data_IF_951899494151
#
_entry.id   IF_951899494151
#
_cell.length_a   1.000
_cell.length_b   1.000
_cell.length_c   1.000
_cell.angle_alpha   90.00
_cell.angle_beta   90.00
_cell.angle_gamma   90.00
#
_symmetry.space_group_name_H-M   'P 1'
#
loop_
_entity.id
_entity.type
_entity.pdbx_description
1 polymer ?
#
# COMPACT_ATOMS: atom_id res chain seq x y z
N UNK A 1 -0.84 29.33 25.71
CA UNK A 1 0.14 29.92 24.40
C UNK A 1 -0.14 29.44 23.67
N UNK A 2 -0.70 30.02 22.20
CA UNK A 2 -0.86 29.67 20.70
C UNK A 2 0.77 29.59 20.14
N UNK A 3 1.77 28.27 19.85
CA UNK A 3 2.83 28.67 18.81
C UNK A 3 2.52 29.06 17.55
N UNK A 4 3.11 30.65 17.74
CA UNK A 4 2.70 31.32 16.16
C UNK A 4 3.83 29.99 14.62
N UNK A 5 2.82 30.31 14.09
CA UNK A 5 3.57 29.49 12.82
C UNK A 5 4.67 30.01 12.25
N UNK A 6 5.94 29.23 11.78
CA UNK A 6 7.14 29.92 10.73
C UNK A 6 6.16 30.55 9.56
N UNK A 7 7.09 31.66 9.40
CA UNK A 7 6.43 32.91 8.30
C UNK A 7 7.44 32.61 7.50
N UNK A 8 7.56 33.45 5.92
CA UNK A 8 8.22 33.40 4.55
C UNK A 8 9.53 33.76 5.09
N UNK A 9 9.35 34.86 6.02
CA UNK A 9 10.50 35.87 6.51
C UNK A 9 11.27 34.98 7.44
N UNK A 10 11.07 33.87 8.11
CA UNK A 10 11.80 33.35 8.71
C UNK A 10 12.81 32.18 8.27
N UNK A 11 11.78 31.52 6.76
CA UNK A 11 12.34 30.63 5.61
C UNK A 11 13.51 31.38 4.82
N UNK A 12 13.92 33.03 4.79
CA UNK A 12 14.65 33.25 4.03
C UNK A 12 15.68 33.88 4.58
N UNK A 13 15.89 33.88 6.64
CA UNK A 13 16.68 33.88 6.91
C UNK A 13 17.75 32.29 7.64
N UNK A 14 17.82 31.72 7.07
CA UNK A 14 17.62 29.72 7.14
C UNK A 14 17.81 29.19 5.21
N UNK A 15 18.29 29.53 4.64
CA UNK A 15 18.50 28.58 3.50
C UNK A 15 18.60 27.36 3.50
N UNK A 16 19.40 27.17 4.83
CA UNK A 16 19.18 25.67 4.86
C UNK A 16 17.92 25.31 5.52
N UNK A 17 17.15 25.44 6.80
CA UNK A 17 16.26 25.31 7.43
C UNK A 17 14.96 25.04 5.78
N UNK A 18 15.16 26.30 4.56
CA UNK A 18 14.20 26.66 3.88
C UNK A 18 14.41 24.55 2.87
N UNK A 19 15.87 24.82 2.72
CA UNK A 19 15.89 23.31 1.79
C UNK A 19 15.68 22.17 2.43
N UNK A 20 16.05 21.83 3.47
CA UNK A 20 14.90 20.38 4.55
C UNK A 20 13.75 20.87 4.31
N UNK A 21 13.07 21.44 4.76
CA UNK A 21 11.45 21.45 4.78
C UNK A 21 11.03 21.35 2.82
N UNK A 22 11.78 22.00 1.99
CA UNK A 22 11.39 21.32 0.66
C UNK A 22 11.86 19.90 0.40
N UNK A 23 12.77 19.54 0.97
CA UNK A 23 12.82 17.67 1.03
C UNK A 23 12.05 17.19 1.89
N UNK A 24 11.70 17.63 2.34
CA UNK A 24 10.18 17.25 2.98
C UNK A 24 8.91 16.94 2.51
N UNK A 25 8.60 18.04 2.30
CA UNK A 25 7.25 18.55 1.80
C UNK A 25 7.62 17.64 -0.05
N UNK A 26 8.79 17.74 -0.58
CA UNK A 26 9.31 16.32 -1.86
C UNK A 26 8.68 15.20 -1.85
N UNK A 27 9.15 14.89 -0.66
CA UNK A 27 9.79 13.72 0.28
C UNK A 27 7.83 13.09 0.32
N UNK A 28 7.30 13.82 1.11
CA UNK A 28 5.24 14.11 1.17
C UNK A 28 4.76 13.68 0.20
N UNK A 29 5.40 14.69 -0.86
CA UNK A 29 4.16 14.32 -2.19
C UNK A 29 4.77 13.72 -2.71
N UNK A 30 6.03 13.04 -2.87
CA UNK A 30 6.20 11.76 -3.65
C UNK A 30 5.62 10.47 -3.24
N UNK A 31 5.72 10.21 -1.18
CA UNK A 31 4.65 9.38 -0.82
C UNK A 31 3.24 9.23 -0.78
N UNK A 32 2.64 10.42 -1.33
CA UNK A 32 1.18 10.72 -1.40
C UNK A 32 1.15 10.10 -2.80
N UNK A 33 1.77 11.13 -3.76
CA UNK A 33 1.45 9.59 -5.21
C UNK A 33 2.41 8.77 -5.33
N UNK A 34 2.87 7.84 -4.64
CA UNK A 34 3.04 6.27 -4.49
C UNK A 34 1.85 5.46 -4.17
N UNK A 35 0.75 6.28 -3.05
CA UNK A 35 -0.09 5.68 -2.30
C UNK A 35 -1.68 6.28 -3.30
N UNK A 36 -1.84 7.04 -4.95
CA UNK A 36 -2.82 6.86 -5.24
C UNK A 36 -3.18 5.99 -6.45
N UNK A 37 -4.74 5.81 -5.84
CA UNK A 37 -5.53 4.95 -6.53
C UNK A 37 -5.95 5.63 -8.08
N UNK A 38 -5.35 5.63 -9.09
CA UNK A 38 -6.40 5.88 -10.25
C UNK A 38 -8.09 5.67 -10.94
N UNK A 39 -8.76 5.95 -10.71
CA UNK A 39 -10.24 5.87 -11.40
C UNK A 39 -10.03 5.33 -12.23
N UNK A 40 -10.45 4.14 -12.93
CA UNK A 40 -10.50 4.12 -14.50
C UNK A 40 -12.12 3.85 -15.12
N UNK A 41 -12.73 4.60 -14.68
CA UNK A 41 -14.32 5.00 -15.26
C UNK A 41 -14.91 4.04 -15.51
N UNK A 42 -14.53 2.85 -14.98
CA UNK A 42 -15.33 1.22 -15.60
C UNK A 42 -15.69 0.14 -14.25
N UNK A 43 -15.20 1.23 -12.74
CA UNK A 43 -15.87 0.32 -11.46
C UNK A 43 -14.43 -0.01 -11.26
N UNK A 44 -12.95 0.12 -11.98
CA UNK A 44 -11.81 -0.45 -11.62
C UNK A 44 -11.01 0.60 -11.10
N UNK A 45 -9.80 0.31 -10.41
CA UNK A 45 -8.65 1.74 -9.91
C UNK A 45 -7.27 0.84 -10.42
N UNK A 46 -6.53 1.60 -11.00
CA UNK A 46 -4.73 1.31 -10.84
C UNK A 46 -4.37 1.73 -9.76
N UNK A 47 -3.53 0.95 -9.37
CA UNK A 47 -2.01 1.78 -8.51
C UNK A 47 -1.18 2.04 -9.16
N UNK A 48 -0.24 2.86 -9.21
CA UNK A 48 1.42 3.25 -9.35
C UNK A 48 1.96 2.10 -10.07
N UNK A 49 1.91 1.49 -9.22
CA UNK A 49 2.67 -0.27 -9.51
C UNK A 49 1.47 -0.46 -10.81
N UNK A 50 0.89 -0.42 -11.37
CA UNK A 50 -0.01 -1.14 -12.17
C UNK A 50 -0.66 -1.88 -11.65
N UNK A 51 -1.39 -2.30 -10.36
CA UNK A 51 -2.26 -3.55 -9.85
C UNK A 51 -3.70 -2.90 -10.25
N UNK A 52 -4.82 -3.73 -10.32
CA UNK A 52 -5.80 -3.45 -10.96
C UNK A 52 -6.69 -3.94 -10.19
N UNK A 53 -7.68 -3.25 -8.61
CA UNK A 53 -8.30 -3.43 -8.32
C UNK A 53 -9.73 -3.33 -8.80
N UNK A 54 -10.62 -4.62 -8.82
CA UNK A 54 -11.57 -4.22 -9.52
C UNK A 54 -12.85 -4.31 -8.38
N UNK A 55 -14.06 -4.59 -9.11
CA UNK A 55 -15.27 -5.24 -8.69
C UNK A 55 -14.93 -6.41 -7.74
N UNK A 56 -16.19 -6.72 -6.96
CA UNK A 56 -16.38 -7.86 -5.72
C UNK A 56 -15.72 -7.99 -4.28
N UNK A 57 -16.02 -9.31 -3.96
CA UNK A 57 -15.58 -9.97 -2.62
C UNK A 57 -17.04 -9.56 -2.00
N UNK A 58 -17.22 -9.74 -0.34
CA UNK A 58 -17.70 -9.28 0.50
C UNK A 58 -17.88 -7.86 1.13
N UNK A 59 -16.85 -7.24 0.79
CA UNK A 59 -16.70 -5.54 0.71
C UNK A 59 -17.53 -4.69 -0.32
N UNK A 60 -17.81 -5.60 -1.40
CA UNK A 60 -18.25 -4.68 -2.88
C UNK A 60 -17.18 -4.38 -3.43
N UNK A 61 -16.21 -3.97 -3.60
CA UNK A 61 -14.52 -4.12 -4.15
C UNK A 61 -13.56 -4.65 -3.06
N UNK A 62 -12.16 -4.61 -4.79
CA UNK A 62 -10.88 -4.77 -4.15
C UNK A 62 -10.33 -4.05 -3.47
N UNK A 63 -10.45 -3.26 -3.16
CA UNK A 63 -9.58 -1.44 -2.85
C UNK A 63 -10.18 -1.93 -1.31
N UNK A 64 -11.76 -2.06 -1.21
CA UNK A 64 -12.53 -1.94 0.33
C UNK A 64 -11.36 -3.56 0.85
N UNK A 65 -11.38 -4.23 0.28
CA UNK A 65 -11.11 -5.51 0.66
C UNK A 65 -9.57 -5.60 1.29
N UNK A 66 -8.98 -5.28 0.45
CA UNK A 66 -7.24 -4.92 0.86
C UNK A 66 -7.07 -3.78 2.51
N UNK A 67 -8.29 -2.63 2.29
CA UNK A 67 -8.22 -1.79 3.32
C UNK A 67 -8.55 -2.69 4.37
N UNK A 68 -9.17 -3.81 4.30
CA UNK A 68 -10.08 -4.67 5.70
C UNK A 68 -9.01 -4.68 6.27
N UNK A 69 -7.49 -4.95 5.40
CA UNK A 69 -6.14 -5.95 6.07
C UNK A 69 -5.69 -4.52 7.12
N UNK A 70 -6.38 -3.38 7.32
CA UNK A 70 -5.57 -2.91 7.68
C UNK A 70 -6.02 -2.76 9.65
N UNK A 71 -7.00 -3.10 9.32
CA UNK A 71 -7.89 -3.23 10.87
C UNK A 71 -8.00 -4.55 11.55
N UNK A 72 -8.29 -4.95 12.66
CA UNK A 72 -9.21 -6.15 13.41
C UNK A 72 -10.23 -6.48 13.01
N UNK A 73 -10.32 -7.84 12.17
CA UNK A 73 -11.66 -8.06 12.17
C UNK A 73 -12.04 -9.52 12.73
N UNK A 74 -12.46 -9.54 14.54
CA UNK A 74 -12.71 -10.14 15.55
C UNK A 74 -13.62 -11.47 14.94
N UNK A 75 -14.13 -11.44 14.12
CA UNK A 75 -15.15 -12.43 13.12
C UNK A 75 -14.03 -13.17 12.49
N UNK A 76 -13.05 -12.69 12.30
CA UNK A 76 -11.64 -14.51 11.40
C UNK A 76 -11.19 -14.80 12.27
N UNK A 77 -11.03 -16.16 12.51
CA UNK A 77 -9.51 -16.85 13.21
C UNK A 77 -8.01 -16.69 12.70
N UNK A 78 -8.51 -16.23 11.80
CA UNK A 78 -7.31 -15.93 10.78
C UNK A 78 -7.41 -14.28 9.80
N UNK A 79 -6.80 -13.43 10.59
CA UNK A 79 -7.04 -12.46 9.69
C UNK A 79 -5.39 -11.35 10.24
N UNK A 80 -4.57 -11.40 9.17
CA UNK A 80 -3.12 -10.82 9.64
C UNK A 80 -3.51 -8.99 8.95
N UNK A 81 -2.52 -8.38 9.57
CA UNK A 81 -2.75 -6.79 9.74
C UNK A 81 -1.69 -5.98 9.16
N UNK A 82 -1.89 -5.56 8.80
CA UNK A 82 -0.78 -4.38 7.96
C UNK A 82 -0.31 -3.24 9.25
N UNK A 83 1.09 -3.33 9.47
CA UNK A 83 1.40 -2.25 10.45
C UNK A 83 1.58 -0.94 10.18
N UNK A 84 0.54 -0.66 8.70
CA UNK A 84 0.66 0.80 8.43
C UNK A 84 -0.49 1.32 8.08
N UNK A 85 -1.70 2.18 8.26
CA UNK A 85 -2.39 3.05 8.40
C UNK A 85 -3.29 2.74 6.70
N UNK A 86 -4.51 2.93 6.75
CA UNK A 86 -5.41 3.11 5.24
C UNK A 86 -5.06 4.13 4.50
N UNK A 87 -4.26 4.62 4.47
CA UNK A 87 -3.04 5.84 3.76
C UNK A 87 -1.93 5.11 3.14
N UNK A 88 -1.41 4.37 3.46
CA UNK A 88 0.04 4.20 3.02
C UNK A 88 -0.36 2.35 2.64
N UNK A 89 -1.26 1.76 2.81
CA UNK A 89 -0.98 0.15 2.43
C UNK A 89 -0.78 0.40 0.70
N UNK A 90 -1.58 0.62 -0.04
CA UNK A 90 -2.01 0.87 -1.09
C UNK A 90 -0.05 1.33 -1.55
N UNK A 91 0.46 2.42 -1.22
CA UNK A 91 1.90 2.32 -1.84
C UNK A 91 2.79 1.28 -1.09
N UNK A 92 2.54 0.77 -0.20
CA UNK A 92 3.33 -0.61 0.40
C UNK A 92 2.93 -2.21 0.09
N UNK A 93 2.22 -2.51 -0.73
CA UNK A 93 1.45 -3.25 -1.40
C UNK A 93 2.54 -3.20 -3.28
N UNK A 94 2.42 -1.67 -3.64
CA UNK A 94 2.97 -0.97 -4.99
C UNK A 94 4.49 -1.34 -4.51
N UNK A 95 4.97 -1.20 -3.45
CA UNK A 95 6.58 -1.74 -3.53
C UNK A 95 6.74 -2.94 -3.45
N UNK A 96 6.02 -3.81 -3.16
CA UNK A 96 5.63 -5.22 -2.99
C UNK A 96 5.91 -5.60 -4.43
N UNK A 97 4.70 -5.22 -4.87
CA UNK A 97 4.55 -5.41 -6.27
C UNK A 97 5.79 -5.30 -7.60
N UNK A 98 6.31 -4.11 -7.17
CA UNK A 98 7.74 -4.06 -8.17
C UNK A 98 9.10 -4.42 -7.94
N UNK A 99 8.96 -5.44 -6.46
CA UNK A 99 10.28 -5.97 -5.90
C UNK A 99 11.06 -7.26 -6.57
N UNK A 100 11.85 -7.01 -6.84
CA UNK A 100 12.63 -7.83 -7.25
C UNK A 100 12.52 -9.36 -6.62
N UNK A 101 11.94 -9.03 -5.22
CA UNK A 101 11.78 -10.49 -4.54
C UNK A 101 10.21 -11.15 -4.68
N UNK A 102 9.33 -10.38 -5.92
CA UNK A 102 8.27 -10.59 -6.13
C UNK A 102 8.25 -11.77 -6.93
N UNK A 103 9.24 -12.41 -7.28
CA UNK A 103 9.68 -13.93 -8.59
C UNK A 103 8.26 -13.75 -9.59
N UNK A 104 7.79 -14.93 -9.64
CA UNK A 104 7.34 -15.67 -10.76
C UNK A 104 5.27 -15.95 -10.27
N UNK A 105 5.48 -15.87 -8.49
CA UNK A 105 4.56 -16.51 -8.41
C UNK A 105 4.27 -17.61 -8.82
N UNK A 106 2.89 -18.30 -7.90
CA UNK A 106 2.86 -19.82 -7.94
C UNK A 106 1.18 -19.67 -8.53
N UNK A 107 0.84 -20.57 -9.56
CA UNK A 107 -0.54 -20.52 -10.23
C UNK A 107 -1.14 -21.86 -8.97
N UNK A 108 -2.43 -20.95 -7.80
CA UNK A 108 -3.61 -22.13 -7.80
C UNK A 108 -4.42 -23.12 -8.33
N UNK A 109 -4.87 -24.34 -7.78
CA UNK A 109 -5.94 -25.13 -8.24
C UNK A 109 -7.33 -24.52 -9.04
N UNK A 110 -7.47 -22.55 -8.23
CA UNK A 110 -8.60 -22.37 -8.38
C UNK A 110 -8.45 -20.85 -9.59
N UNK A 111 -7.23 -21.30 -10.06
CA UNK A 111 -6.78 -20.14 -11.60
C UNK A 111 -6.35 -18.47 -10.63
N UNK A 112 -5.65 -18.52 -9.72
CA UNK A 112 -5.38 -17.67 -8.95
C UNK A 112 -3.81 -18.15 -9.14
N UNK A 113 -3.04 -16.66 -8.97
CA UNK A 113 -1.45 -16.73 -8.98
C UNK A 113 -1.27 -15.94 -7.44
N UNK A 114 -0.72 -16.64 -6.36
CA UNK A 114 -0.02 -16.13 -5.00
C UNK A 114 1.38 -15.84 -5.42
N UNK A 115 1.53 -14.73 -4.77
CA UNK A 115 2.83 -13.97 -4.28
C UNK A 115 3.17 -13.85 -3.37
N UNK A 116 4.37 -14.81 -2.85
CA UNK A 116 4.69 -13.98 -0.81
C UNK A 116 6.15 -13.30 -1.21
N UNK A 117 5.63 -12.38 -1.05
CA UNK A 117 7.12 -11.46 -1.29
C UNK A 117 7.73 -10.80 0.00
N UNK A 118 8.95 -10.89 0.38
CA UNK A 118 9.32 -11.02 1.69
C UNK A 118 10.09 -9.86 0.99
N UNK A 119 9.47 -8.59 2.64
CA UNK A 119 9.66 -7.05 2.46
C UNK A 119 11.04 -6.89 3.28
N UNK A 120 11.93 -7.53 3.56
CA UNK A 120 13.36 -7.59 4.11
C UNK A 120 12.96 -6.53 5.82
N UNK A 121 11.90 -6.72 6.27
CA UNK A 121 11.27 -5.84 7.21
C UNK A 121 10.01 -6.24 8.10
N UNK A 122 9.68 -5.60 9.24
CA UNK A 122 8.23 -5.88 9.67
C UNK A 122 6.97 -5.37 8.98
N UNK A 123 6.11 -6.10 8.14
CA UNK A 123 5.19 -4.98 7.45
C UNK A 123 3.93 -5.65 7.92
N UNK A 124 3.66 -6.43 8.83
CA UNK A 124 2.40 -7.16 9.87
C UNK A 124 2.55 -6.54 11.50
N UNK A 125 1.29 -6.90 11.83
CA UNK A 125 1.22 -6.13 13.41
C UNK A 125 1.70 -7.70 14.31
N UNK A 126 2.11 -8.33 13.74
CA UNK A 126 2.74 -9.90 14.83
C UNK A 126 3.64 -10.14 13.97
N UNK A 127 4.65 -9.67 13.26
CA UNK A 127 5.94 -9.69 12.50
C UNK A 127 5.78 -10.33 11.52
N UNK A 128 4.64 -10.26 11.13
CA UNK A 128 4.64 -10.76 9.57
C UNK A 128 6.11 -9.73 8.37
N UNK A 129 6.89 -10.88 7.85
CA UNK A 129 7.88 -10.03 7.27
C UNK A 129 7.19 -10.11 5.73
N UNK A 130 6.49 -10.81 5.00
CA UNK A 130 6.37 -10.97 3.75
C UNK A 130 5.10 -10.44 3.52
N UNK A 131 4.74 -9.73 2.76
CA UNK A 131 3.19 -9.65 1.93
C UNK A 131 2.54 -10.77 0.76
N UNK A 132 1.43 -11.03 1.00
CA UNK A 132 0.85 -12.04 0.28
C UNK A 132 0.01 -11.19 -0.60
N UNK A 133 0.00 -11.69 -2.05
CA UNK A 133 -0.69 -10.94 -3.27
C UNK A 133 -1.19 -11.98 -3.79
N UNK A 134 -2.65 -11.80 -4.45
CA UNK A 134 -3.23 -12.85 -5.02
C UNK A 134 -3.92 -12.14 -5.93
N UNK A 135 -3.46 -12.60 -7.46
CA UNK A 135 -4.31 -12.06 -8.33
C UNK A 135 -5.08 -13.30 -9.20
N UNK A 136 -5.84 -12.88 -10.18
CA UNK A 136 -6.49 -13.64 -11.37
C UNK A 136 -5.44 -14.20 -12.37
N UNK A 137 -4.88 -15.18 -12.23
CA UNK A 137 -4.03 -16.05 -13.25
C UNK A 137 -2.48 -15.13 -13.42
N UNK A 138 -1.78 -15.15 -14.25
CA UNK A 138 -0.64 -14.04 -14.09
C UNK A 138 -0.83 -13.12 -15.14
N UNK A 139 -2.03 -11.93 -14.00
CA UNK A 139 -2.18 -10.62 -14.51
C UNK A 139 -2.28 -9.86 -13.50
N UNK A 140 -2.26 -8.48 -13.53
CA UNK A 140 -2.20 -7.39 -12.35
C UNK A 140 -3.84 -7.39 -11.76
N UNK A 141 -4.80 -8.05 -12.31
CA UNK A 141 -5.86 -7.79 -11.60
C UNK A 141 -5.95 -8.74 -10.21
N UNK A 142 -5.67 -7.51 -9.01
CA UNK A 142 -6.01 -8.10 -7.72
C UNK A 142 -6.97 -8.74 -6.83
N UNK A 143 -6.86 -9.92 -6.37
CA UNK A 143 -8.26 -10.45 -5.50
C UNK A 143 -7.84 -9.96 -4.17
N UNK A 144 -6.93 -10.37 -3.64
CA UNK A 144 -6.30 -9.56 -1.64
C UNK A 144 -4.89 -9.38 -2.19
N UNK A 145 -4.59 -8.88 -0.78
CA UNK A 145 -3.22 -8.57 -0.33
C UNK A 145 -3.26 -8.66 1.33
N UNK A 146 -2.05 -9.33 2.03
CA UNK A 146 -2.12 -9.26 3.52
C UNK A 146 -0.70 -9.98 3.69
N UNK A 147 -0.61 -9.03 4.82
CA UNK A 147 0.68 -9.60 5.22
C UNK A 147 0.89 -11.12 5.71
N UNK A 148 1.78 -12.00 5.55
CA UNK A 148 2.04 -13.54 6.16
C UNK A 148 3.36 -13.60 6.66
N UNK A 149 3.78 -14.56 7.50
CA UNK A 149 5.25 -15.04 8.19
C UNK A 149 5.86 -15.36 7.43
#
# INVERSE_FOLDING_TARGET
>A
MKERGLTDVDLAKSPELKLRMMAEASNIVKKQKANSLHYNGNGTWTSNAGLIYGQGSKHGNRVKHVLAHTAPDNSKPKHTIFNVDRGSVIGLIDEAWVSSNRGTGTLEGNGNVVYNINMGRVVGTNGETSIRILTRGYTSEIISSYPVL
#
